data_IF_791549326898
#
_entry.id   IF_791549326898
#
_cell.length_a   1.000
_cell.length_b   1.000
_cell.length_c   1.000
_cell.angle_alpha   90.00
_cell.angle_beta   90.00
_cell.angle_gamma   90.00
#
_symmetry.space_group_name_H-M   'P 1'
#
loop_
_entity.id
_entity.type
_entity.pdbx_description
1 polymer ?
#
# COMPACT_ATOMS: atom_id res chain seq x y z
N UNK A 1 -3.83 18.97 -13.30
CA UNK A 1 -4.47 18.44 -12.50
C UNK A 1 -3.28 16.93 -12.77
N UNK A 2 -3.10 16.05 -11.61
CA UNK A 2 -2.58 14.92 -11.45
C UNK A 2 -2.88 13.68 -12.02
N UNK A 3 -1.98 13.26 -13.49
CA UNK A 3 -2.06 12.57 -14.06
C UNK A 3 -2.81 11.07 -13.65
N UNK A 4 -3.79 10.62 -14.61
CA UNK A 4 -4.56 9.17 -13.91
C UNK A 4 -3.87 8.02 -13.83
N UNK A 5 -3.56 7.83 -12.59
CA UNK A 5 -3.39 6.20 -12.14
C UNK A 5 -3.36 5.15 -13.23
N UNK A 6 -2.51 4.61 -13.48
CA UNK A 6 -2.58 3.12 -14.29
C UNK A 6 -2.77 2.06 -13.33
N UNK A 7 -4.00 1.38 -13.16
CA UNK A 7 -3.80 0.63 -11.83
C UNK A 7 -3.92 -1.10 -12.56
N UNK A 8 -4.37 -1.84 -13.53
CA UNK A 8 -4.18 -2.59 -14.66
C UNK A 8 -4.27 -2.31 -16.06
N UNK A 9 -3.88 -3.40 -16.51
CA UNK A 9 -4.04 -3.30 -18.64
C UNK A 9 -4.29 -4.89 -18.36
N UNK A 10 -5.17 -4.87 -19.63
CA UNK A 10 -5.63 -6.00 -20.69
C UNK A 10 -5.62 -5.89 -21.54
N UNK A 11 -4.68 -6.82 -22.63
CA UNK A 11 -5.06 -5.89 -24.48
C UNK A 11 -4.82 -4.85 -24.77
N UNK A 12 -6.33 -4.34 -25.07
CA UNK A 12 -6.33 -3.12 -25.40
C UNK A 12 -7.49 -2.05 -24.31
N UNK A 13 -7.61 -2.68 -22.90
CA UNK A 13 -8.38 -1.63 -22.28
C UNK A 13 -6.91 -1.19 -21.30
N UNK A 14 -7.14 -0.53 -20.61
CA UNK A 14 -6.64 0.32 -19.77
C UNK A 14 -7.38 0.73 -18.71
N UNK A 15 -7.30 0.31 -17.17
CA UNK A 15 -7.77 1.08 -15.81
C UNK A 15 -6.91 2.11 -15.31
N UNK A 16 -7.94 3.12 -15.26
CA UNK A 16 -7.06 4.37 -14.66
C UNK A 16 -7.85 4.51 -13.60
N UNK A 17 -6.93 5.04 -12.40
CA UNK A 17 -8.18 5.74 -11.59
C UNK A 17 -7.62 7.19 -11.51
N UNK A 18 -8.83 7.94 -11.05
CA UNK A 18 -8.16 9.37 -11.28
C UNK A 18 -8.15 9.81 -9.68
N UNK A 19 -6.96 10.59 -9.61
CA UNK A 19 -6.21 10.70 -8.47
C UNK A 19 -7.22 11.43 -7.58
N UNK A 20 -8.05 12.25 -7.98
CA UNK A 20 -9.16 13.59 -7.70
C UNK A 20 -10.34 12.57 -6.77
N UNK A 21 -10.65 11.55 -7.21
CA UNK A 21 -11.87 10.38 -7.19
C UNK A 21 -10.84 9.65 -5.69
N UNK A 22 -9.99 9.83 -5.65
CA UNK A 22 -9.62 8.66 -4.72
C UNK A 22 -9.28 8.62 -3.14
N UNK A 23 -10.41 10.11 -3.23
CA UNK A 23 -10.60 10.44 -1.50
C UNK A 23 -11.92 9.47 -0.82
N UNK A 24 -12.53 8.79 -1.85
CA UNK A 24 -14.05 7.82 -1.70
C UNK A 24 -13.03 6.08 -1.17
N UNK A 25 -13.46 5.98 -0.40
CA UNK A 25 -13.52 4.23 0.08
C UNK A 25 -13.53 3.43 -0.78
N UNK A 26 -12.76 2.42 -0.89
CA UNK A 26 -12.71 1.31 -1.97
C UNK A 26 -12.27 -0.13 -1.27
N UNK A 27 -12.62 -1.11 -2.06
CA UNK A 27 -12.30 -2.61 -1.46
C UNK A 27 -11.84 -3.10 -2.28
N UNK A 28 -10.34 -3.63 -1.45
CA UNK A 28 -9.41 -4.63 -2.63
C UNK A 28 -10.10 -6.27 -1.47
N UNK A 29 -10.23 -6.72 -2.24
CA UNK A 29 -10.37 -8.70 -2.10
C UNK A 29 -10.56 -9.30 -2.75
N UNK A 30 -10.09 -10.80 -2.37
CA UNK A 30 -10.25 -11.89 -3.58
C UNK A 30 -9.17 -12.91 -2.63
N UNK A 31 -8.94 -14.25 -3.06
CA UNK A 31 -8.18 -15.07 -2.67
C UNK A 31 -6.85 -14.94 -1.94
N UNK A 32 -6.24 -16.37 -1.49
CA UNK A 32 -4.83 -16.06 -1.37
C UNK A 32 -4.71 -16.20 -2.21
N UNK A 33 -3.08 -15.34 -2.82
CA UNK A 33 -2.35 -15.42 -3.99
C UNK A 33 -2.76 -14.77 -5.49
N UNK A 34 -3.86 -13.89 -5.24
CA UNK A 34 -4.54 -13.21 -6.46
C UNK A 34 -4.00 -12.14 -6.28
N UNK A 35 -2.77 -11.45 -5.94
CA UNK A 35 -2.60 -9.82 -5.73
C UNK A 35 -3.07 -8.89 -5.06
N UNK A 36 -3.84 -9.32 -4.04
CA UNK A 36 -4.24 -8.58 -3.28
C UNK A 36 -3.02 -7.16 -2.70
N UNK A 37 -1.95 -7.85 -1.82
CA UNK A 37 -1.02 -7.19 -1.37
C UNK A 37 0.10 -6.35 -2.08
N UNK A 38 0.32 -7.22 -3.41
CA UNK A 38 0.37 -6.24 -5.20
C UNK A 38 -0.23 -5.08 -5.54
N UNK A 39 -1.14 -4.83 -5.47
CA UNK A 39 -2.04 -4.51 -5.94
C UNK A 39 -2.23 -3.14 -4.81
N UNK A 40 -2.27 -3.15 -3.73
CA UNK A 40 -2.72 -2.54 -2.29
C UNK A 40 -1.02 -1.95 -2.61
N UNK A 41 -0.21 -2.37 -2.74
CA UNK A 41 1.45 -1.50 -2.90
C UNK A 41 1.64 -0.86 -4.12
N UNK A 42 1.02 -1.17 -4.87
CA UNK A 42 0.99 0.02 -6.69
C UNK A 42 0.51 0.89 -6.41
N UNK A 43 -0.90 0.70 -5.78
CA UNK A 43 -1.40 2.06 -5.22
C UNK A 43 -0.61 2.85 -4.55
N UNK A 44 -0.16 2.21 -3.54
CA UNK A 44 0.37 3.26 -2.54
C UNK A 44 2.02 3.99 -3.16
N UNK A 45 2.09 3.25 -3.74
CA UNK A 45 3.80 3.61 -4.73
C UNK A 45 3.12 4.81 -5.65
N UNK A 46 1.86 4.45 -6.45
CA UNK A 46 1.47 5.48 -7.29
C UNK A 46 0.97 6.83 -6.58
N UNK A 47 0.35 6.73 -5.47
CA UNK A 47 0.07 7.94 -4.73
C UNK A 47 1.39 8.38 -4.03
N UNK A 48 2.36 7.77 -3.64
CA UNK A 48 3.60 8.42 -3.38
C UNK A 48 3.79 9.17 -4.06
N UNK A 49 4.62 9.03 -5.43
CA UNK A 49 4.97 9.68 -6.95
C UNK A 49 4.13 10.80 -6.99
N UNK A 50 3.29 10.73 -6.44
CA UNK A 50 2.33 12.26 -6.64
C UNK A 50 2.64 13.19 -5.85
N UNK A 51 2.80 12.86 -4.08
CA UNK A 51 3.22 13.14 -3.10
C UNK A 51 2.28 13.28 -2.46
N UNK A 52 1.22 12.07 -2.50
CA UNK A 52 0.01 12.12 -1.43
C UNK A 52 0.85 11.18 -0.23
N UNK A 53 0.92 11.51 0.60
CA UNK A 53 1.14 10.30 2.07
C UNK A 53 0.59 8.92 2.13
N UNK A 54 0.89 8.23 2.62
CA UNK A 54 -0.28 6.72 2.61
C UNK A 54 0.15 5.93 3.78
N UNK A 55 -0.63 5.76 4.46
CA UNK A 55 -0.45 5.35 5.77
C UNK A 55 -0.94 3.87 5.71
N UNK A 56 -0.47 2.69 6.58
CA UNK A 56 -0.72 1.29 5.90
C UNK A 56 -0.37 0.73 7.56
N UNK A 57 -1.22 -0.26 7.34
CA UNK A 57 -0.87 -1.53 8.33
C UNK A 57 -0.22 -2.27 7.68
N UNK A 58 1.13 -3.13 8.02
CA UNK A 58 1.82 -4.02 7.58
C UNK A 58 2.18 -5.05 8.36
N UNK A 59 0.91 -5.81 8.60
CA UNK A 59 0.58 -6.85 9.61
C UNK A 59 1.73 -8.49 9.03
N UNK A 60 1.64 -8.65 7.79
CA UNK A 60 2.83 -9.75 7.49
C UNK A 60 4.34 -9.38 7.23
N UNK A 61 4.73 -7.78 7.06
CA UNK A 61 6.44 -7.59 7.05
C UNK A 61 6.17 -7.70 5.44
N UNK A 62 5.23 -7.57 4.47
CA UNK A 62 5.16 -7.72 2.93
C UNK A 62 5.08 -6.01 1.98
N UNK A 63 5.07 -5.17 2.92
CA UNK A 63 4.76 -3.77 2.41
C UNK A 63 6.38 -2.79 2.49
N UNK A 64 7.57 -2.81 3.97
CA UNK A 64 8.13 -2.64 4.09
C UNK A 64 8.92 -2.81 2.70
N UNK A 65 9.25 -3.73 1.92
CA UNK A 65 9.99 -3.68 0.74
C UNK A 65 9.66 -2.77 0.01
N UNK A 66 9.06 -1.93 -0.09
CA UNK A 66 8.53 -0.49 -0.68
C UNK A 66 9.28 0.46 -0.69
N UNK A 67 9.91 0.24 0.72
CA UNK A 67 11.61 1.74 0.64
C UNK A 67 12.71 1.25 0.27
N UNK A 68 12.59 0.24 -0.67
CA UNK A 68 13.83 -0.52 -1.10
C UNK A 68 13.71 -0.09 -2.65
N UNK A 69 14.28 -0.35 -3.58
CA UNK A 69 14.65 -0.20 -5.14
C UNK A 69 14.17 -1.79 -5.37
N UNK A 70 13.25 -2.23 -5.97
CA UNK A 70 13.16 -3.61 -6.77
C UNK A 70 14.01 -4.32 -7.29
N UNK A 71 13.63 -5.66 -7.57
CA UNK A 71 14.80 -6.15 -8.50
C UNK A 71 14.09 -7.41 -9.83
N UNK A 72 14.24 -7.02 -10.92
CA UNK A 72 13.48 -7.65 -12.11
C UNK A 72 13.97 -8.77 -11.93
N UNK A 73 13.59 -10.07 -11.80
CA UNK A 73 14.78 -11.00 -11.75
C UNK A 73 13.63 -11.55 -12.92
N UNK A 74 14.86 -12.88 -14.03
CA UNK A 74 14.72 -13.68 -14.88
C UNK A 74 13.08 -13.62 -15.44
N UNK A 75 12.09 -14.82 -14.32
CA UNK A 75 11.32 -14.83 -14.30
C UNK A 75 9.91 -13.61 -14.58
N UNK A 76 10.18 -12.62 -14.34
CA UNK A 76 8.95 -11.10 -14.44
C UNK A 76 10.02 -10.92 -15.14
N UNK A 77 11.04 -10.68 -15.81
CA UNK A 77 11.37 -10.24 -17.51
C UNK A 77 10.79 -11.11 -18.37
N UNK A 78 10.68 -12.23 -17.92
CA UNK A 78 10.20 -13.34 -19.55
C UNK A 78 9.03 -13.00 -19.65
N UNK A 79 8.02 -12.59 -18.41
CA UNK A 79 6.09 -12.55 -18.28
C UNK A 79 6.08 -11.13 -18.47
N UNK A 80 6.89 -10.15 -18.63
CA UNK A 80 6.96 -9.02 -19.46
C UNK A 80 7.10 -8.64 -21.02
N UNK A 81 8.37 -9.44 -21.25
CA UNK A 81 8.26 -9.64 -22.69
C UNK A 81 7.43 -10.61 -23.63
N UNK A 82 7.18 -11.67 -22.96
CA UNK A 82 5.47 -12.29 -23.36
C UNK A 82 4.67 -11.49 -23.92
N UNK A 83 4.19 -10.82 -22.63
CA UNK A 83 3.11 -10.10 -22.57
C UNK A 83 3.28 -8.02 -23.13
N UNK A 84 4.57 -8.35 -23.88
CA UNK A 84 4.57 -6.79 -24.77
C UNK A 84 5.20 -5.88 -24.03
N UNK A 85 4.86 -6.00 -22.42
CA UNK A 85 5.02 -4.62 -21.55
C UNK A 85 6.75 -4.29 -21.21
N UNK A 86 6.80 -3.09 -21.08
CA UNK A 86 8.18 -2.50 -20.88
C UNK A 86 8.79 -3.16 -19.47
N UNK A 87 10.14 -2.97 -19.82
CA UNK A 87 10.74 -3.06 -18.24
C UNK A 87 9.79 -1.99 -16.92
N UNK A 88 9.61 -1.64 -16.17
CA UNK A 88 9.38 -0.61 -14.85
C UNK A 88 11.21 -0.67 -14.75
N UNK A 89 11.23 0.74 -14.25
CA UNK A 89 12.37 1.23 -13.73
C UNK A 89 12.30 0.72 -11.96
N UNK A 90 13.39 0.03 -11.38
CA UNK A 90 13.24 0.04 -10.39
C UNK A 90 13.61 0.86 -9.42
N UNK A 91 12.17 0.91 -8.26
CA UNK A 91 11.93 2.46 -7.48
C UNK A 91 12.19 1.98 -5.90
N UNK A 92 12.04 3.35 -5.13
CA UNK A 92 11.99 2.82 -3.47
C UNK A 92 11.22 4.12 -3.31
N UNK A 93 10.55 3.78 -2.22
CA UNK A 93 8.99 5.20 -1.67
C UNK A 93 9.82 5.42 -0.10
N UNK A 94 9.62 6.83 -0.35
CA UNK A 94 10.21 7.41 1.25
C UNK A 94 9.53 6.45 1.74
N UNK A 95 9.95 6.39 3.06
CA UNK A 95 8.99 5.14 3.61
C UNK A 95 9.54 5.53 5.32
N UNK A 96 8.66 5.96 5.93
CA UNK A 96 8.87 5.68 7.78
C UNK A 96 8.01 4.58 8.37
N UNK A 97 8.65 3.80 8.98
CA UNK A 97 8.24 2.67 9.94
C UNK A 97 7.88 2.84 11.15
N UNK A 98 6.56 2.96 11.69
CA UNK A 98 5.60 3.39 12.72
C UNK A 98 5.79 1.54 13.32
N UNK A 99 6.37 2.41 14.70
CA UNK A 99 6.58 1.27 15.52
C UNK A 99 5.23 1.53 16.93
N UNK A 100 4.70 0.52 17.05
CA UNK A 100 3.86 0.16 17.96
C UNK A 100 4.54 0.62 19.78
N UNK A 101 5.61 -0.52 19.91
CA UNK A 101 6.45 -0.47 20.87
C UNK A 101 7.92 0.13 20.85
N UNK A 102 8.18 0.88 19.78
CA UNK A 102 8.82 2.31 20.08
C UNK A 102 10.05 2.09 19.87
N UNK A 103 10.61 0.60 19.59
CA UNK A 103 12.28 0.23 19.78
C UNK A 103 12.95 -0.09 18.56
N UNK A 104 12.28 0.01 17.41
CA UNK A 104 12.92 -0.81 15.61
C UNK A 104 12.38 0.59 14.73
N UNK A 105 11.34 1.58 15.18
CA UNK A 105 10.53 2.25 14.52
C UNK A 105 10.66 3.71 14.86
N UNK A 106 9.76 4.41 14.57
CA UNK A 106 9.45 5.96 14.59
C UNK A 106 8.17 5.54 15.72
N UNK A 107 8.44 5.83 16.98
CA UNK A 107 7.15 5.81 18.34
C UNK A 107 6.01 6.39 17.47
N UNK A 108 4.73 5.29 17.99
CA UNK A 108 3.53 5.77 17.93
C UNK A 108 3.25 6.36 19.18
N UNK A 109 2.57 7.69 18.71
CA UNK A 109 2.60 8.71 19.88
C UNK A 109 1.71 8.57 21.50
N UNK A 110 0.73 7.95 20.57
CA UNK A 110 -0.79 7.35 21.57
C UNK A 110 -0.62 6.00 21.95
N UNK A 111 -0.36 5.30 22.96
CA UNK A 111 -0.68 3.84 23.06
C UNK A 111 -2.08 3.19 23.74
N UNK A 112 -2.38 1.95 23.76
CA UNK A 112 -3.62 2.01 24.70
C UNK A 112 -3.80 1.99 25.61
N UNK A 113 -2.58 1.96 26.66
CA UNK A 113 -2.72 2.73 28.07
C UNK A 113 -2.74 3.97 28.16
N UNK A 114 -2.86 4.90 27.06
CA UNK A 114 -3.23 6.52 27.27
C UNK A 114 -4.49 6.65 26.94
N UNK A 115 -5.54 5.92 26.12
CA UNK A 115 -6.82 6.15 25.70
C UNK A 115 -7.92 5.66 27.30
N UNK A 116 -7.07 4.83 28.02
CA UNK A 116 -7.87 4.51 29.83
C UNK A 116 -9.18 3.81 29.37
N UNK A 117 -9.31 3.00 30.27
CA UNK A 117 -10.26 1.87 30.26
C UNK A 117 -11.92 2.86 30.04
N UNK A 118 -11.99 3.71 30.21
CA UNK A 118 -13.19 4.43 29.77
C UNK A 118 -13.29 4.74 28.23
N UNK A 119 -12.86 5.39 27.83
CA UNK A 119 -12.34 5.35 26.18
C UNK A 119 -12.77 3.64 25.33
N UNK A 120 -11.66 2.77 25.87
CA UNK A 120 -11.58 1.52 25.30
C UNK A 120 -13.18 0.88 25.17
N UNK A 121 -13.44 0.89 26.72
CA UNK A 121 -14.96 0.69 26.99
C UNK A 121 -16.19 1.19 25.97
N UNK A 122 -15.69 2.22 26.14
CA UNK A 122 -16.72 3.22 24.81
C UNK A 122 -16.91 3.18 23.21
N UNK A 123 -15.12 2.76 23.30
CA UNK A 123 -15.14 1.95 21.53
C UNK A 123 -15.23 0.88 21.33
N UNK A 124 -15.36 -0.02 22.02
CA UNK A 124 -15.36 -1.25 21.85
C UNK A 124 -16.82 -2.45 22.37
N UNK A 125 -17.85 -0.78 22.87
CA UNK A 125 -18.73 -1.32 23.88
C UNK A 125 -19.07 -2.19 24.60
N UNK A 126 -18.30 -2.07 25.32
CA UNK A 126 -18.10 -3.41 26.28
C UNK A 126 -19.02 -3.24 27.72
N UNK A 127 -19.25 -2.12 27.96
CA UNK A 127 -20.55 -2.33 28.95
C UNK A 127 -21.69 -1.47 28.33
N UNK A 128 -22.87 -2.20 28.37
CA UNK A 128 -24.01 -2.13 28.54
C UNK A 128 -24.38 -1.94 30.19
#
# INVERSE_FOLDING_TARGET
MAEPLLIAKHATTECHLLPGLANRHGLITGATGTGKTVTLQTLAESFSRIGVPVFMADVKGDLTGASQPGKIGDKLAAVLKERGLDMPAPLACPTTLWDVFGEQGHPVRATVSDMGPLLLGRMLNLNE
#
